data_IF_641882711565
#
_entry.id   IF_641882711565
#
_cell.length_a   1.000
_cell.length_b   1.000
_cell.length_c   1.000
_cell.angle_alpha   90.00
_cell.angle_beta   90.00
_cell.angle_gamma   90.00
#
_symmetry.space_group_name_H-M   'P 1'
#
loop_
_entity.id
_entity.type
_entity.pdbx_description
1 polymer ?
#
# COMPACT_ATOMS: atom_id res chain seq x y z
N UNK A 1 -2.42 -3.60 -15.47
CA UNK A 1 -1.49 -2.66 -16.02
C UNK A 1 -2.40 -1.21 -16.40
N UNK A 2 -1.92 0.06 -15.62
CA UNK A 2 -2.29 0.92 -16.25
C UNK A 2 -2.17 1.41 -17.68
N UNK A 3 -2.99 1.64 -18.46
CA UNK A 3 -2.70 2.10 -19.78
C UNK A 3 -4.00 3.24 -20.19
N UNK A 4 -2.61 4.21 -20.20
CA UNK A 4 -3.52 5.48 -20.54
C UNK A 4 -3.00 5.99 -22.16
N UNK A 5 -3.75 6.23 -22.96
CA UNK A 5 -3.47 6.80 -24.31
C UNK A 5 -2.08 5.60 -24.77
N UNK A 6 -1.19 5.91 -25.37
CA UNK A 6 -0.24 5.72 -25.69
C UNK A 6 1.18 4.52 -25.03
N UNK A 7 0.70 4.61 -23.27
CA UNK A 7 1.31 4.24 -23.01
C UNK A 7 1.11 3.35 -21.92
N UNK A 8 1.84 2.68 -21.37
CA UNK A 8 1.95 1.36 -20.03
C UNK A 8 2.21 1.90 -18.90
N UNK A 9 2.16 1.75 -17.86
CA UNK A 9 3.06 1.90 -16.57
C UNK A 9 2.68 0.49 -15.67
N UNK A 10 3.01 0.16 -14.63
CA UNK A 10 2.97 -0.88 -13.97
C UNK A 10 3.67 -1.32 -12.78
N UNK A 11 3.86 -1.80 -12.04
CA UNK A 11 4.57 -2.20 -10.64
C UNK A 11 4.80 -3.36 -11.23
N UNK A 12 6.28 -4.10 -11.12
CA UNK A 12 6.63 -5.48 -11.71
C UNK A 12 7.50 -6.45 -9.76
N UNK A 13 7.68 -7.37 -9.67
CA UNK A 13 8.45 -7.84 -8.83
C UNK A 13 9.79 -7.73 -9.50
N UNK A 14 10.75 -7.18 -8.46
CA UNK A 14 11.90 -7.04 -9.21
C UNK A 14 12.83 -8.17 -9.08
N UNK A 15 12.55 -9.28 -9.14
CA UNK A 15 13.17 -10.32 -9.29
C UNK A 15 12.62 -11.18 -10.47
N UNK A 16 11.06 -11.36 -10.71
CA UNK A 16 10.51 -12.50 -11.37
C UNK A 16 9.90 -11.96 -12.26
N UNK A 17 9.92 -10.38 -12.49
CA UNK A 17 9.12 -9.26 -13.24
C UNK A 17 7.81 -9.75 -13.76
N UNK A 18 7.36 -10.32 -12.53
CA UNK A 18 5.47 -10.57 -12.44
C UNK A 18 4.94 -9.36 -11.98
N UNK A 19 3.87 -9.25 -12.86
CA UNK A 19 2.96 -7.90 -12.52
C UNK A 19 2.86 -7.94 -10.72
N UNK A 20 2.37 -6.95 -10.28
CA UNK A 20 1.51 -7.07 -9.02
C UNK A 20 0.43 -6.68 -9.46
N UNK A 21 -0.82 -7.27 -8.86
CA UNK A 21 -2.20 -7.43 -8.71
C UNK A 21 -2.40 -5.53 -8.54
N UNK A 22 -3.63 -5.37 -9.42
CA UNK A 22 -4.13 -4.02 -9.46
C UNK A 22 -5.70 -3.93 -9.58
N UNK A 23 -6.23 -3.01 -8.90
CA UNK A 23 -7.59 -2.88 -8.68
C UNK A 23 -8.19 -1.86 -9.13
N UNK A 24 -9.01 -1.54 -9.82
CA UNK A 24 -10.25 -0.49 -9.91
C UNK A 24 -10.67 0.43 -9.09
N UNK A 25 -10.22 1.60 -8.10
CA UNK A 25 -11.22 1.87 -7.37
C UNK A 25 -12.61 2.02 -7.34
N UNK A 26 -13.43 2.62 -6.77
CA UNK A 26 -14.61 3.84 -6.70
C UNK A 26 -14.35 5.21 -7.44
N UNK A 27 -13.27 5.76 -6.83
CA UNK A 27 -12.83 7.00 -7.45
C UNK A 27 -12.05 7.29 -8.77
N UNK A 28 -12.39 5.85 -9.68
CA UNK A 28 -11.92 5.90 -10.99
C UNK A 28 -9.75 5.69 -11.23
N UNK A 29 -9.66 6.02 -9.94
CA UNK A 29 -7.94 5.69 -9.97
C UNK A 29 -7.60 3.84 -9.78
N UNK A 30 -6.55 3.72 -9.61
CA UNK A 30 -5.64 2.66 -9.84
C UNK A 30 -4.92 2.26 -8.57
N UNK A 31 -5.10 0.58 -8.11
CA UNK A 31 -4.37 0.77 -6.99
C UNK A 31 -3.86 -0.90 -7.12
N UNK A 32 -2.72 -0.47 -6.81
CA UNK A 32 -2.08 -1.81 -6.81
C UNK A 32 -1.64 -2.51 -5.40
N UNK A 33 -2.07 -3.64 -5.09
CA UNK A 33 -1.90 -4.47 -4.12
C UNK A 33 -0.61 -5.09 -4.16
N UNK A 34 -0.16 -4.53 -2.46
CA UNK A 34 1.53 -5.04 -2.47
C UNK A 34 1.45 -5.46 -0.72
N UNK A 35 2.86 -6.20 -0.64
CA UNK A 35 3.21 -6.79 0.54
C UNK A 35 4.44 -5.78 1.10
N UNK A 36 4.66 -5.67 2.09
CA UNK A 36 5.27 -4.88 2.72
C UNK A 36 6.86 -5.41 2.56
N UNK A 37 8.09 -5.40 2.26
CA UNK A 37 9.64 -5.81 2.35
C UNK A 37 9.78 -6.37 1.32
N UNK A 38 8.75 -6.31 0.04
CA UNK A 38 8.88 -6.61 -1.54
C UNK A 38 9.65 -5.58 -2.10
N UNK A 39 10.44 -6.36 -2.78
CA UNK A 39 10.87 -5.25 -3.97
C UNK A 39 10.61 -5.43 -5.27
N UNK A 40 10.52 -4.01 -6.40
CA UNK A 40 9.57 -4.11 -6.92
C UNK A 40 10.76 -3.05 -8.70
N UNK A 41 10.46 -2.97 -9.52
CA UNK A 41 10.62 -1.84 -10.46
C UNK A 41 9.26 -1.47 -10.96
N UNK A 42 9.57 0.02 -11.70
CA UNK A 42 8.50 0.13 -12.26
C UNK A 42 8.77 0.06 -14.12
N UNK A 43 7.55 -0.44 -14.11
CA UNK A 43 7.85 -1.09 -15.61
C UNK A 43 7.03 -0.03 -16.56
N UNK A 44 7.70 0.72 -17.34
CA UNK A 44 7.07 1.05 -18.93
C UNK A 44 7.46 0.73 -19.97
N UNK A 45 6.38 1.16 -21.03
CA UNK A 45 6.63 1.47 -22.37
C UNK A 45 5.64 2.31 -23.12
N UNK A 46 6.13 2.16 -24.36
CA UNK A 46 5.02 2.60 -25.41
C UNK A 46 4.19 1.76 -26.04
N UNK A 47 3.05 1.71 -26.09
CA UNK A 47 2.34 1.12 -26.88
C UNK A 47 1.25 0.95 -28.15
N UNK A 48 1.03 2.79 -28.35
CA UNK A 48 0.72 3.08 -29.35
C UNK A 48 0.91 2.89 -30.68
N UNK A 49 0.78 3.64 -31.76
CA UNK A 49 1.25 3.55 -33.26
C UNK A 49 2.13 4.60 -33.54
N UNK A 50 2.75 5.59 -32.13
CA UNK A 50 3.35 6.84 -32.39
C UNK A 50 5.09 6.24 -32.80
N UNK A 51 5.44 7.09 -33.46
CA UNK A 51 7.00 6.87 -34.23
C UNK A 51 7.59 8.03 -33.54
N UNK A 52 7.51 8.17 -32.08
CA UNK A 52 8.41 9.41 -31.73
C UNK A 52 8.71 8.47 -30.54
N UNK A 53 9.99 9.34 -29.92
CA UNK A 53 10.93 8.77 -28.65
C UNK A 53 10.15 9.62 -27.63
N UNK A 54 9.81 9.13 -26.09
CA UNK A 54 9.47 9.67 -25.29
C UNK A 54 9.80 9.88 -23.83
N UNK A 55 10.21 11.04 -23.53
CA UNK A 55 10.73 10.44 -21.89
C UNK A 55 9.75 10.09 -20.67
N UNK A 56 10.38 9.50 -19.94
CA UNK A 56 9.78 9.51 -18.51
C UNK A 56 10.14 9.43 -17.22
N UNK A 57 9.91 10.63 -16.35
CA UNK A 57 10.29 10.89 -15.53
C UNK A 57 9.69 10.22 -14.18
N UNK A 58 10.39 9.92 -13.20
CA UNK A 58 9.70 9.43 -12.18
C UNK A 58 9.67 9.94 -11.08
N UNK A 59 8.55 9.76 -10.19
CA UNK A 59 7.85 10.26 -9.03
C UNK A 59 7.67 9.08 -7.77
N UNK A 60 8.71 8.95 -6.82
CA UNK A 60 8.23 7.94 -5.98
C UNK A 60 7.64 8.97 -4.48
N UNK A 61 7.22 8.46 -3.64
CA UNK A 61 6.10 9.04 -2.93
C UNK A 61 6.61 11.09 -3.15
N UNK A 62 6.53 11.48 -4.12
CA UNK A 62 6.87 13.03 -4.20
C UNK A 62 7.80 13.15 -4.60
N UNK A 63 9.08 12.04 -4.60
CA UNK A 63 10.44 12.07 -4.80
C UNK A 63 10.82 11.79 -6.13
N UNK A 64 11.46 12.92 -6.68
CA UNK A 64 12.18 12.31 -8.14
C UNK A 64 13.58 11.78 -8.26
N UNK A 65 13.64 10.57 -8.80
CA UNK A 65 14.56 9.97 -8.98
C UNK A 65 15.69 10.25 -9.85
N UNK A 66 15.67 11.75 -9.92
CA UNK A 66 16.96 12.37 -10.69
C UNK A 66 17.53 11.95 -12.09
N UNK A 67 16.10 10.74 -13.21
CA UNK A 67 16.85 10.19 -14.17
C UNK A 67 15.78 10.39 -15.29
N UNK A 68 15.22 10.39 -15.90
CA UNK A 68 14.42 9.76 -17.51
C UNK A 68 15.00 8.96 -18.22
N UNK A 69 13.89 8.32 -18.55
CA UNK A 69 13.70 7.20 -19.38
C UNK A 69 13.69 7.11 -20.79
N UNK A 70 14.31 7.23 -21.71
CA UNK A 70 13.77 7.29 -23.09
C UNK A 70 13.11 6.32 -23.58
N UNK A 71 12.11 5.91 -24.33
CA UNK A 71 11.52 5.09 -24.76
C UNK A 71 10.60 4.82 -25.98
N UNK A 72 11.09 3.83 -27.22
CA UNK A 72 10.36 4.65 -28.51
C UNK A 72 9.33 3.05 -28.64
N UNK A 73 8.59 3.45 -29.79
CA UNK A 73 7.71 2.20 -30.24
C UNK A 73 8.58 0.38 -30.35
N UNK A 74 8.33 -0.16 -29.88
CA UNK A 74 9.26 -1.71 -30.36
C UNK A 74 10.27 -1.70 -29.25
N UNK A 75 10.91 -0.69 -28.64
CA UNK A 75 11.93 -1.19 -27.39
C UNK A 75 11.51 -2.34 -26.31
N UNK A 76 9.87 -2.72 -26.26
CA UNK A 76 9.17 -3.38 -25.69
C UNK A 76 9.60 -2.72 -23.69
N UNK A 77 9.65 -3.83 -23.07
CA UNK A 77 9.22 -3.00 -21.60
C UNK A 77 10.65 -2.51 -21.16
N UNK A 78 10.82 -1.02 -20.24
CA UNK A 78 11.73 -1.31 -19.96
C UNK A 78 11.77 -0.82 -18.36
N UNK A 79 12.48 -1.41 -17.41
CA UNK A 79 12.58 -1.37 -16.07
C UNK A 79 13.23 -0.26 -15.04
N UNK A 80 12.43 0.14 -14.82
CA UNK A 80 12.80 1.31 -13.97
C UNK A 80 13.17 1.25 -12.20
N UNK A 81 14.08 1.72 -11.74
CA UNK A 81 14.57 1.45 -10.23
C UNK A 81 15.45 2.98 -9.68
N UNK A 82 15.67 2.80 -8.61
CA UNK A 82 17.42 3.92 -8.45
C UNK A 82 18.48 3.32 -9.46
N UNK A 83 19.04 4.14 -10.23
CA UNK A 83 19.38 4.32 -11.42
C UNK A 83 21.35 4.94 -10.80
N UNK A 84 22.25 3.80 -10.61
CA UNK A 84 23.95 4.53 -10.11
C UNK A 84 24.67 4.21 -11.75
N UNK A 85 25.64 5.33 -12.22
CA UNK A 85 26.74 5.19 -13.23
C UNK A 85 27.63 5.82 -12.31
N UNK A 86 28.67 4.52 -12.30
CA UNK A 86 30.16 4.68 -11.45
C UNK A 86 30.63 4.24 -12.53
N UNK A 87 32.12 4.50 -12.92
CA UNK A 87 32.94 4.26 -13.77
C UNK A 87 32.63 3.14 -15.23
N UNK A 88 32.03 3.81 -15.65
CA UNK A 88 31.43 2.96 -17.18
C UNK A 88 30.53 1.87 -16.49
N UNK A 89 30.24 1.42 -15.24
CA UNK A 89 29.45 0.52 -14.61
C UNK A 89 27.61 0.84 -14.55
N UNK A 90 26.87 0.81 -15.04
CA UNK A 90 25.47 0.98 -14.88
C UNK A 90 24.60 0.29 -13.77
N UNK A 91 24.28 0.51 -12.65
CA UNK A 91 23.44 -0.15 -11.57
C UNK A 91 22.15 0.21 -11.79
N UNK A 92 21.28 -0.73 -12.01
CA UNK A 92 19.78 -0.13 -11.67
C UNK A 92 19.32 -1.08 -10.43
N UNK A 93 19.16 -0.81 -9.42
CA UNK A 93 18.75 -0.82 -7.87
C UNK A 93 16.92 -1.11 -7.79
N UNK A 94 16.43 -2.04 -7.50
CA UNK A 94 14.85 -2.17 -7.20
C UNK A 94 14.67 -1.25 -5.98
N UNK A 95 13.84 -0.99 -6.23
CA UNK A 95 12.64 -0.04 -5.06
C UNK A 95 11.92 -0.99 -3.98
N UNK A 96 11.44 -0.80 -2.90
CA UNK A 96 11.19 -1.53 -1.81
C UNK A 96 10.15 -0.88 -1.17
N UNK A 97 8.96 -1.62 -0.99
CA UNK A 97 7.87 -1.39 0.03
C UNK A 97 8.75 -1.41 1.06
N UNK A 98 8.46 -0.27 2.19
CA UNK A 98 8.64 -0.62 3.11
C UNK A 98 7.72 -0.03 4.27
N UNK A 99 7.70 -0.59 5.44
CA UNK A 99 6.56 -0.22 6.73
C UNK A 99 7.51 0.99 7.61
N UNK A 100 6.97 2.37 7.50
CA UNK A 100 7.51 3.82 8.06
C UNK A 100 8.36 3.21 9.25
N UNK A 101 9.49 3.30 9.78
CA UNK A 101 9.63 3.17 11.42
C UNK A 101 8.55 4.04 12.28
N UNK A 102 8.52 3.40 13.20
CA UNK A 102 7.61 3.91 14.40
C UNK A 102 7.73 5.35 14.90
N UNK A 103 9.03 5.75 15.09
CA UNK A 103 9.33 6.88 15.65
C UNK A 103 8.59 8.44 14.47
N UNK A 104 8.60 7.83 13.34
CA UNK A 104 7.99 8.72 12.25
C UNK A 104 6.94 8.85 12.29
N UNK A 105 5.92 8.16 12.77
CA UNK A 105 4.51 8.00 12.88
C UNK A 105 4.05 8.86 14.10
N UNK A 106 3.97 10.57 14.32
CA UNK A 106 3.82 11.57 15.20
C UNK A 106 2.40 11.33 15.20
N UNK A 107 1.83 11.23 16.57
CA UNK A 107 0.17 11.66 16.95
C UNK A 107 -0.06 12.97 16.69
N UNK A 108 -0.52 13.37 15.43
CA UNK A 108 -1.85 14.79 15.17
C UNK A 108 -3.30 13.57 15.48
N UNK A 109 -3.52 13.81 17.04
CA UNK A 109 -5.57 13.45 17.36
C UNK A 109 -6.08 14.09 16.31
N UNK A 110 -5.44 15.96 16.25
CA UNK A 110 -7.02 16.75 16.19
C UNK A 110 -7.23 17.47 15.08
N UNK A 111 -6.75 16.73 13.77
CA UNK A 111 -8.07 16.93 11.86
C UNK A 111 -8.52 15.80 11.72
N UNK A 112 -9.72 16.17 11.71
CA UNK A 112 -11.02 15.18 10.76
C UNK A 112 -10.37 14.78 9.61
N UNK A 113 -9.62 15.85 9.15
CA UNK A 113 -9.45 15.40 7.81
C UNK A 113 -8.63 14.27 7.33
N UNK A 114 -9.03 13.66 6.18
CA UNK A 114 -8.34 12.64 5.18
C UNK A 114 -7.50 11.79 5.52
N UNK A 115 -7.65 10.96 6.73
CA UNK A 115 -7.06 9.27 6.85
C UNK A 115 -6.79 8.82 6.32
N UNK A 116 -7.10 8.77 4.61
CA UNK A 116 -6.76 7.66 4.06
C UNK A 116 -5.90 7.92 3.40
N UNK A 117 -4.92 8.84 2.78
CA UNK A 117 -3.82 9.37 2.18
C UNK A 117 -2.51 8.64 2.96
N UNK A 118 -3.22 8.32 4.45
CA UNK A 118 -1.67 7.85 5.24
C UNK A 118 -1.77 6.33 5.15
N UNK A 119 -2.47 5.49 4.05
CA UNK A 119 -2.43 4.18 3.60
C UNK A 119 -1.68 4.03 2.97
N UNK A 120 -1.49 4.58 1.72
CA UNK A 120 -1.00 4.43 0.75
C UNK A 120 0.24 5.12 -0.02
N UNK A 121 1.01 4.59 -0.66
CA UNK A 121 2.05 5.55 -0.88
C UNK A 121 1.58 5.79 -2.68
N UNK A 122 2.43 6.90 -3.50
CA UNK A 122 2.24 6.66 -5.22
C UNK A 122 3.10 6.77 -5.83
N UNK A 123 3.24 6.51 -7.13
CA UNK A 123 3.92 6.47 -7.89
C UNK A 123 3.28 7.43 -9.18
N UNK A 124 4.21 8.52 -9.51
CA UNK A 124 3.75 9.22 -10.41
C UNK A 124 4.66 9.18 -11.80
N UNK A 125 4.66 8.68 -13.10
CA UNK A 125 5.47 9.00 -14.12
C UNK A 125 4.53 10.13 -15.13
N UNK A 126 5.62 10.58 -15.08
CA UNK A 126 5.42 12.21 -16.39
C UNK A 126 5.93 11.66 -17.69
N UNK A 127 5.21 12.05 -18.34
CA UNK A 127 5.76 11.80 -19.99
C UNK A 127 5.54 12.51 -20.88
N UNK A 128 6.53 13.07 -21.34
CA UNK A 128 6.69 13.94 -22.17
C UNK A 128 7.42 13.57 -23.89
N UNK A 129 7.56 14.28 -25.04
CA UNK A 129 7.90 14.32 -26.14
C UNK A 129 9.79 14.85 -25.98
N UNK A 130 10.10 13.63 -26.50
CA UNK A 130 11.70 13.90 -26.47
C UNK A 130 12.42 14.94 -27.61
N UNK A 131 12.54 15.90 -27.73
CA UNK A 131 13.06 16.27 -28.65
C UNK A 131 14.30 15.63 -28.84
N UNK A 132 14.90 16.21 -30.17
CA UNK A 132 16.02 15.75 -31.14
C UNK A 132 17.45 15.72 -30.09
N UNK A 133 17.65 14.35 -29.94
CA UNK A 133 19.05 14.32 -28.94
C UNK A 133 20.45 14.12 -29.19
N UNK A 134 21.30 14.68 -29.01
CA UNK A 134 22.93 14.50 -29.19
C UNK A 134 23.18 13.14 -28.61
N UNK A 135 24.29 12.44 -29.29
CA UNK A 135 25.32 11.48 -28.61
C UNK A 135 25.95 11.80 -27.91
N UNK A 136 26.27 11.98 -26.68
CA UNK A 136 27.00 12.39 -24.80
C UNK A 136 27.07 11.38 -24.70
N UNK A 137 29.06 11.16 -24.38
CA UNK A 137 29.80 10.76 -23.19
C UNK A 137 28.68 10.51 -21.95
N UNK A 138 28.28 9.22 -21.44
CA UNK A 138 27.77 9.10 -20.22
C UNK A 138 28.31 9.29 -19.13
N UNK A 139 27.56 10.90 -18.25
CA UNK A 139 27.98 11.11 -17.26
C UNK A 139 28.23 10.10 -16.10
N UNK A 140 28.58 10.80 -14.78
CA UNK A 140 28.77 10.12 -13.44
C UNK A 140 27.25 10.05 -12.83
N UNK A 141 26.40 9.31 -12.72
CA UNK A 141 25.21 9.52 -12.04
C UNK A 141 25.56 8.66 -10.62
N UNK A 142 25.16 9.59 -9.50
CA UNK A 142 25.09 8.86 -8.28
C UNK A 142 24.27 8.66 -7.91
N UNK A 143 24.11 7.58 -7.00
CA UNK A 143 22.78 6.83 -6.51
C UNK A 143 22.27 7.02 -6.02
N UNK A 144 21.16 7.74 -6.24
CA UNK A 144 19.65 8.39 -5.45
C UNK A 144 19.38 7.48 -4.50
N UNK A 145 19.03 8.24 -3.37
CA UNK A 145 18.80 7.58 -1.93
C UNK A 145 17.13 8.11 -2.14
N UNK A 146 16.18 6.78 -2.37
CA UNK A 146 14.64 6.81 -1.88
C UNK A 146 14.53 7.00 -0.61
N UNK A 147 14.68 7.97 0.37
CA UNK A 147 14.37 7.79 1.67
C UNK A 147 13.01 7.82 2.36
N UNK A 148 12.79 6.91 2.88
CA UNK A 148 11.32 6.61 3.76
C UNK A 148 11.16 7.93 4.74
N UNK A 149 10.53 8.85 4.04
CA UNK A 149 10.25 10.09 4.67
C UNK A 149 9.29 10.15 5.65
N UNK A 150 8.93 10.73 6.83
CA UNK A 150 7.85 10.37 8.20
C UNK A 150 6.56 10.95 7.29
N UNK A 151 5.56 10.47 7.07
CA UNK A 151 4.51 10.79 6.71
C UNK A 151 3.68 11.43 8.07
N UNK A 152 3.20 12.16 8.39
CA UNK A 152 2.43 13.10 9.40
C UNK A 152 0.74 12.00 9.12
N UNK A 153 1.42 10.65 9.89
CA UNK A 153 0.23 9.45 10.15
C UNK A 153 -0.97 9.68 10.83
N UNK A 154 -1.72 10.72 11.00
CA UNK A 154 -3.00 11.76 11.49
C UNK A 154 -3.49 10.16 12.62
N UNK A 155 -2.70 9.66 13.35
CA UNK A 155 -3.46 8.71 14.17
C UNK A 155 -3.07 7.36 14.54
N UNK A 156 -2.52 6.83 12.27
CA UNK A 156 -3.06 5.72 11.79
C UNK A 156 -1.49 4.31 12.64
N UNK A 157 -2.15 3.43 13.09
CA UNK A 157 -1.91 2.25 13.89
C UNK A 157 -0.81 1.68 12.85
N UNK A 158 1.18 1.95 13.04
CA UNK A 158 2.39 1.60 13.15
C UNK A 158 2.38 0.68 11.93
N UNK A 159 1.31 -0.04 11.33
CA UNK A 159 1.99 -1.77 10.49
C UNK A 159 1.53 -1.69 9.43
N UNK A 160 1.17 -0.66 8.48
CA UNK A 160 0.44 -0.82 7.77
C UNK A 160 0.64 0.36 6.40
N UNK A 161 0.97 1.12 6.91
CA UNK A 161 1.54 2.26 5.85
C UNK A 161 2.34 1.41 5.38
N UNK A 162 3.39 1.67 4.02
CA UNK A 162 3.92 1.53 3.18
C UNK A 162 4.18 2.68 1.97
N UNK A 163 5.51 3.11 2.48
CA UNK A 163 6.30 3.95 1.50
C UNK A 163 7.56 3.19 0.96
N UNK A 164 8.11 3.52 -0.37
CA UNK A 164 9.18 3.22 -1.05
C UNK A 164 10.74 3.41 -0.34
N UNK A 165 11.37 2.88 -0.41
CA UNK A 165 12.80 3.03 -0.06
C UNK A 165 13.65 1.98 -1.14
N UNK A 166 15.00 2.19 -1.28
CA UNK A 166 15.77 1.36 -1.21
C UNK A 166 15.71 -0.02 -1.42
N UNK A 167 15.88 -0.68 -2.18
CA UNK A 167 15.70 -2.72 -2.18
C UNK A 167 17.04 -2.81 -2.26
N UNK A 168 17.28 -4.36 -2.31
CA UNK A 168 18.76 -5.06 -2.17
C UNK A 168 18.99 -5.28 -3.45
N UNK A 169 18.18 -5.76 -4.67
CA UNK A 169 17.94 -6.64 -5.57
C UNK A 169 18.67 -5.69 -6.61
N UNK A 170 19.64 -5.34 -7.92
CA UNK A 170 19.92 -5.30 -8.61
C UNK A 170 20.28 -5.82 -9.92
N UNK A 171 20.32 -4.91 -10.91
CA UNK A 171 20.96 -5.32 -12.37
C UNK A 171 22.16 -4.66 -12.53
N UNK A 172 23.41 -5.15 -12.69
CA UNK A 172 24.45 -4.02 -13.30
C UNK A 172 24.80 -4.93 -14.77
N UNK A 173 25.10 -3.51 -15.51
CA UNK A 173 25.51 -3.85 -16.89
C UNK A 173 26.98 -2.58 -17.20
N UNK A 174 27.57 -3.23 -17.84
CA UNK A 174 28.68 -1.99 -18.87
C UNK A 174 27.73 -1.30 -19.34
N UNK A 175 27.94 0.03 -18.90
CA UNK A 175 27.46 1.58 -19.03
C UNK A 175 28.06 1.67 -20.74
N UNK A 176 27.38 2.20 -21.87
CA UNK A 176 27.73 2.54 -23.29
C UNK A 176 28.64 3.85 -22.97
N UNK A 177 29.76 4.24 -23.75
CA UNK A 177 30.75 4.81 -23.82
C UNK A 177 30.12 6.41 -24.49
N UNK A 178 28.79 5.98 -25.02
CA UNK A 178 27.84 7.21 -25.25
C UNK A 178 26.37 7.21 -25.40
N UNK A 179 25.82 7.75 -25.22
CA UNK A 179 23.92 7.44 -25.37
C UNK A 179 23.64 8.35 -25.75
N UNK A 180 22.38 8.39 -26.66
CA UNK A 180 21.49 9.71 -27.13
C UNK A 180 21.24 10.44 -25.59
N UNK A 181 21.09 11.38 -25.66
CA UNK A 181 20.93 12.58 -24.43
C UNK A 181 20.16 13.38 -25.49
N UNK A 182 18.15 13.11 -24.67
CA UNK A 182 17.76 14.26 -25.48
C UNK A 182 17.04 15.05 -24.79
N UNK A 183 16.95 16.17 -25.08
CA UNK A 183 15.74 17.27 -24.40
C UNK A 183 14.45 16.90 -24.16
N UNK A 184 13.98 17.57 -22.83
CA UNK A 184 12.80 17.73 -22.87
C UNK A 184 11.58 18.42 -23.25
N UNK A 185 11.22 17.91 -24.26
CA UNK A 185 9.56 18.57 -25.04
C UNK A 185 8.99 18.84 -24.55
N UNK A 186 7.36 18.74 -25.52
CA UNK A 186 6.02 18.74 -24.59
C UNK A 186 6.00 18.06 -23.47
N UNK A 187 5.40 18.25 -22.68
CA UNK A 187 4.78 18.01 -21.37
C UNK A 187 3.51 17.18 -22.04
N UNK A 188 2.87 15.71 -22.10
CA UNK A 188 1.86 15.23 -22.65
C UNK A 188 1.03 14.69 -21.53
N UNK A 189 1.20 13.99 -20.44
CA UNK A 189 0.47 13.38 -18.95
C UNK A 189 1.24 12.94 -18.23
N UNK A 190 0.67 12.85 -16.91
CA UNK A 190 1.10 11.84 -15.95
C UNK A 190 0.27 11.06 -15.70
N UNK A 191 0.63 9.84 -15.44
CA UNK A 191 -0.13 8.39 -14.82
C UNK A 191 0.32 8.30 -13.23
N UNK A 192 -0.37 7.79 -12.39
CA UNK A 192 -0.37 7.80 -10.92
C UNK A 192 -0.96 6.39 -10.78
N UNK A 193 -0.03 5.79 -9.89
CA UNK A 193 -0.62 4.88 -9.38
C UNK A 193 -0.17 4.68 -7.96
N UNK A 194 -1.49 4.46 -7.20
CA UNK A 194 -1.25 3.96 -6.28
C UNK A 194 -1.34 2.67 -5.73
N UNK A 195 0.06 2.12 -4.44
CA UNK A 195 0.30 0.85 -3.82
C UNK A 195 -0.12 1.22 -2.66
N UNK A 196 -0.83 -0.02 -2.37
CA UNK A 196 -1.43 -0.44 -0.98
C UNK A 196 -1.30 -1.77 -0.32
N UNK A 197 -1.20 -1.93 0.44
CA UNK A 197 -1.62 -3.49 1.34
C UNK A 197 -3.22 -3.51 1.07
N UNK A 198 -2.99 -4.85 1.32
CA UNK A 198 -5.15 -5.23 1.02
C UNK A 198 -5.74 -4.35 2.22
N UNK A 199 -4.87 -4.29 3.48
CA UNK A 199 -6.15 -3.04 4.34
C UNK A 199 -5.95 -1.68 3.81
N UNK A 200 -5.26 -1.21 3.09
CA UNK A 200 -5.32 0.33 2.43
C UNK A 200 -6.58 -0.04 1.25
N UNK A 201 -6.11 -1.22 0.51
CA UNK A 201 -7.57 -1.02 -0.14
C UNK A 201 -8.76 -1.41 0.15
N UNK A 202 -9.12 -1.84 1.69
CA UNK A 202 -10.26 -2.18 1.99
C UNK A 202 -10.63 -0.33 2.86
N UNK A 203 -9.77 0.28 3.11
CA UNK A 203 -10.06 1.43 3.87
C UNK A 203 -10.29 2.68 2.14
N UNK A 204 -10.11 2.49 1.27
CA UNK A 204 -10.68 3.37 0.13
C UNK A 204 -11.83 2.54 -0.54
N UNK A 205 -11.88 1.43 0.24
CA UNK A 205 -13.40 0.64 -0.36
C UNK A 205 -13.29 0.11 -1.95
N UNK A 206 -12.07 -0.34 -2.34
CA UNK A 206 -11.49 -0.84 -3.51
C UNK A 206 -12.13 -2.70 -3.01
N UNK A 207 -11.49 -2.77 -1.42
CA UNK A 207 -12.11 -4.50 -1.19
C UNK A 207 -13.06 -4.23 -0.44
N UNK A 208 -13.66 -5.27 -0.49
CA UNK A 208 -15.18 -5.51 0.79
C UNK A 208 -14.34 -5.33 1.87
N UNK A 209 -15.47 -4.63 2.88
CA UNK A 209 -15.09 -4.57 4.43
C UNK A 209 -15.20 -6.33 4.83
N UNK A 210 -14.26 -6.59 5.43
CA UNK A 210 -14.24 -7.83 6.18
C UNK A 210 -15.44 -7.94 7.16
N UNK A 211 -15.29 -9.03 7.55
CA UNK A 211 -16.79 -8.83 9.23
C UNK A 211 -15.42 -8.34 10.43
N UNK A 212 -16.07 -7.81 11.28
CA UNK A 212 -15.29 -6.91 12.56
C UNK A 212 -14.34 -7.73 13.25
N UNK A 213 -14.39 -9.31 13.20
CA UNK A 213 -13.48 -10.15 14.02
C UNK A 213 -11.81 -9.87 12.78
N UNK A 214 -12.56 -10.61 11.58
CA UNK A 214 -11.34 -10.36 10.57
C UNK A 214 -10.75 -9.21 10.43
N UNK A 215 -11.55 -8.24 10.04
CA UNK A 215 -10.89 -6.93 10.17
C UNK A 215 -9.71 -6.03 11.09
N UNK A 216 -10.20 -6.65 12.53
CA UNK A 216 -9.87 -6.41 13.45
C UNK A 216 -8.19 -7.10 13.88
N UNK A 217 -7.95 -8.34 13.40
CA UNK A 217 -7.28 -9.51 13.57
C UNK A 217 -5.88 -9.05 12.36
N UNK A 218 -6.72 -8.61 11.36
CA UNK A 218 -5.93 -7.44 10.06
C UNK A 218 -5.51 -6.35 10.56
N UNK A 219 -5.89 -5.83 11.42
CA UNK A 219 -4.95 -4.75 11.96
C UNK A 219 -4.22 -4.78 12.79
N UNK A 220 -4.23 -5.57 14.01
CA UNK A 220 -3.65 -6.53 14.64
C UNK A 220 -2.74 -8.04 14.71
N UNK A 221 -1.79 -8.02 13.67
CA UNK A 221 -0.99 -9.42 13.04
C UNK A 221 -0.59 -10.17 14.64
N UNK A 222 0.34 -9.14 15.14
CA UNK A 222 1.07 -9.27 16.19
C UNK A 222 0.75 -9.36 17.81
N UNK A 223 -0.31 -8.97 18.38
CA UNK A 223 -1.35 -8.51 19.20
C UNK A 223 -1.62 -10.83 19.93
N UNK A 224 -1.26 -11.09 19.48
CA UNK A 224 -1.27 -12.70 19.43
C UNK A 224 -0.60 -13.30 20.77
N UNK A 225 0.09 -11.81 21.60
CA UNK A 225 0.54 -12.04 23.31
C UNK A 225 -0.53 -12.21 23.49
N UNK A 226 -1.08 -13.31 23.98
CA UNK A 226 -2.06 -13.10 25.20
C UNK A 226 -1.33 -12.54 26.47
N UNK A 227 -1.52 -11.16 26.40
CA UNK A 227 -1.22 -10.57 27.75
C UNK A 227 -2.22 -11.39 28.48
N UNK A 228 -2.53 -12.23 29.82
CA UNK A 228 -3.41 -12.62 30.29
C UNK A 228 -4.57 -11.54 31.06
N UNK A 229 -4.08 -10.44 30.77
CA UNK A 229 -4.97 -9.27 30.92
C UNK A 229 -5.91 -9.07 30.58
N UNK A 230 -7.10 -9.19 31.31
CA UNK A 230 -8.10 -9.18 30.54
C UNK A 230 -9.57 -7.61 30.34
N UNK A 231 -8.14 -6.90 29.94
CA UNK A 231 -8.23 -5.96 29.01
C UNK A 231 -8.14 -5.77 28.25
N UNK A 232 -9.11 -6.19 27.28
CA UNK A 232 -9.29 -6.08 26.01
C UNK A 232 -10.43 -5.26 25.15
N UNK A 233 -10.01 -3.75 25.88
CA UNK A 233 -10.93 -2.56 25.33
C UNK A 233 -11.54 -2.70 23.55
N UNK A 234 -12.05 -3.44 23.34
CA UNK A 234 -13.27 -2.62 22.17
C UNK A 234 -14.54 -3.81 22.82
N UNK A 235 -15.58 -2.39 23.45
CA UNK A 235 -16.70 -2.12 24.00
C UNK A 235 -17.31 -4.04 24.07
N UNK A 236 -17.08 -4.78 25.32
CA UNK A 236 -17.53 -5.86 25.70
C UNK A 236 -17.72 -7.03 25.03
N UNK A 237 -16.85 -7.03 23.85
CA UNK A 237 -17.38 -8.20 23.25
C UNK A 237 -16.50 -9.38 23.40
N UNK A 238 -16.68 -10.58 23.46
CA UNK A 238 -16.06 -11.62 23.70
C UNK A 238 -15.19 -12.15 22.52
N UNK A 239 -13.73 -12.05 22.24
CA UNK A 239 -12.86 -12.35 20.86
C UNK A 239 -13.02 -13.52 20.28
N UNK A 240 -13.63 -13.86 19.65
CA UNK A 240 -13.56 -15.49 19.15
C UNK A 240 -12.31 -16.31 18.49
N UNK A 241 -12.07 -17.62 18.98
CA UNK A 241 -10.98 -18.25 19.11
C UNK A 241 -10.85 -18.71 17.94
N UNK A 242 -10.22 -18.65 17.06
CA UNK A 242 -10.53 -19.65 15.67
C UNK A 242 -9.50 -21.07 15.79
N UNK A 243 -10.83 -22.14 15.37
CA UNK A 243 -10.31 -23.32 15.30
C UNK A 243 -10.13 -24.10 14.09
N UNK A 244 -9.62 -24.16 13.50
CA UNK A 244 -8.95 -25.33 12.36
C UNK A 244 -9.87 -26.45 12.12
N UNK A 245 -11.14 -26.96 11.59
CA UNK A 245 -11.40 -28.40 11.16
C UNK A 245 -10.41 -29.16 10.25
N UNK A 246 -9.84 -30.19 10.72
CA UNK A 246 -8.75 -30.88 10.00
C UNK A 246 -9.76 -31.36 8.18
N UNK A 247 -9.33 -31.21 7.39
CA UNK A 247 -10.01 -31.91 6.06
C UNK A 247 -10.17 -33.49 6.15
N UNK A 248 -11.16 -34.17 6.03
CA UNK A 248 -11.09 -35.69 5.52
C UNK A 248 -10.84 -35.79 4.92
N UNK A 249 -9.36 -36.72 4.26
CA UNK A 249 -8.78 -37.24 2.81
C UNK A 249 -9.16 -38.72 3.03
N UNK A 250 -9.54 -39.23 2.01
CA UNK A 250 -9.60 -40.87 1.96
C UNK A 250 -8.85 -40.91 0.82
N UNK A 251 -7.90 -42.10 0.75
CA UNK A 251 -6.75 -41.76 -0.34
C UNK A 251 -6.58 -40.67 -0.89
N UNK A 252 -6.45 -40.22 -2.59
CA UNK A 252 -6.24 -39.50 -3.11
C UNK A 252 -7.24 -38.14 -3.40
N UNK A 253 -8.66 -38.33 -2.42
CA UNK A 253 -9.56 -37.48 -2.42
C UNK A 253 -10.24 -36.86 -1.50
N UNK A 254 -10.24 -35.77 -1.49
CA UNK A 254 -10.52 -34.63 -0.39
C UNK A 254 -12.02 -34.66 0.03
N UNK A 255 -12.62 -35.43 1.17
CA UNK A 255 -14.03 -35.74 1.20
C UNK A 255 -14.21 -34.75 1.63
N UNK A 256 -13.48 -33.87 2.57
CA UNK A 256 -14.23 -32.18 3.23
C UNK A 256 -13.54 -31.47 3.27
N UNK A 257 -13.55 -30.18 2.71
CA UNK A 257 -12.61 -29.71 2.79
C UNK A 257 -12.03 -28.81 4.42
N UNK A 258 -10.76 -28.90 4.75
CA UNK A 258 -10.62 -27.74 5.78
C UNK A 258 -11.72 -26.59 6.19
N UNK A 259 -12.18 -26.52 7.33
CA UNK A 259 -13.28 -25.68 7.58
C UNK A 259 -12.74 -24.55 8.70
N UNK A 260 -13.04 -23.29 8.93
CA UNK A 260 -12.24 -22.41 9.69
C UNK A 260 -13.62 -22.09 10.33
N UNK A 261 -13.44 -22.39 11.80
CA UNK A 261 -14.88 -21.66 13.13
C UNK A 261 -14.04 -20.51 13.78
N UNK A 262 -14.98 -19.56 14.26
CA UNK A 262 -14.81 -18.57 14.99
C UNK A 262 -15.54 -19.10 16.12
N UNK A 263 -14.99 -19.31 17.38
CA UNK A 263 -15.52 -20.26 18.86
C UNK A 263 -16.02 -19.28 20.21
N UNK A 264 -16.60 -18.31 20.13
CA UNK A 264 -17.00 -17.23 21.45
C UNK A 264 -16.47 -17.90 22.49
N UNK A 265 -15.96 -17.68 23.43
CA UNK A 265 -16.12 -18.25 25.09
C UNK A 265 -16.92 -17.36 25.72
N UNK A 266 -18.18 -17.82 26.01
CA UNK A 266 -18.97 -17.49 26.62
C UNK A 266 -18.92 -17.19 28.31
N UNK A 267 -17.64 -18.39 28.89
CA UNK A 267 -17.48 -18.70 30.15
C UNK A 267 -17.64 -17.65 30.93
N UNK A 268 -17.44 -16.58 30.50
CA UNK A 268 -16.90 -15.32 31.94
C UNK A 268 -18.06 -13.97 31.78
N UNK A 269 -19.16 -14.31 30.94
CA UNK A 269 -19.98 -13.65 30.71
C UNK A 269 -21.30 -13.38 32.27
N UNK A 270 -21.67 -12.19 32.75
CA UNK A 270 -22.02 -12.30 33.73
C UNK A 270 -23.47 -13.05 33.50
N UNK A 271 -23.91 -13.63 34.81
CA UNK A 271 -24.97 -14.31 34.56
C UNK A 271 -26.30 -13.32 34.45
N UNK A 272 -26.63 -12.95 33.65
CA UNK A 272 -28.03 -11.54 33.83
C UNK A 272 -29.61 -12.14 34.46
N UNK A 273 -28.82 -13.15 35.38
CA UNK A 273 -30.33 -13.84 36.32
C UNK A 273 -30.79 -13.73 37.48
N UNK A 274 -29.61 -12.33 38.25
CA UNK A 274 -29.67 -11.97 39.62
C UNK A 274 -30.03 -10.39 39.36
N UNK A 275 -31.41 -10.14 38.68
CA UNK A 275 -31.94 -8.75 38.89
C UNK A 275 -33.52 -8.88 39.46
N UNK A 276 -33.62 -9.24 41.10
CA UNK A 276 -34.91 -9.81 41.44
C UNK A 276 -33.90 -9.13 42.76
N UNK A 277 -33.97 -7.53 42.90
CA UNK A 277 -34.27 -7.16 44.17
C UNK A 277 -35.30 -5.80 43.68
N UNK A 278 -36.25 -6.33 44.07
CA UNK A 278 -37.58 -5.70 44.96
C UNK A 278 -36.82 -4.49 46.03
N UNK A 279 -36.72 -2.99 44.93
CA UNK A 279 -36.78 -1.60 45.87
C UNK A 279 -38.42 -1.37 45.23
N UNK A 280 -38.85 -1.57 47.18
CA UNK A 280 -39.86 -0.21 47.58
C UNK A 280 -39.36 1.28 47.75
N UNK A 281 -39.19 1.59 46.67
CA UNK A 281 -38.86 3.30 46.76
C UNK A 281 -40.16 4.29 47.35
N UNK A 282 -40.34 4.16 48.38
CA UNK A 282 -41.37 5.36 49.26
C UNK A 282 -40.63 6.22 48.89
N UNK A 283 -41.18 7.29 48.01
CA UNK A 283 -40.50 8.70 47.74
C UNK A 283 -41.28 9.36 47.16
N UNK A 284 -41.90 10.26 47.83
CA UNK A 284 -42.62 11.17 47.75
C UNK A 284 -42.17 12.44 46.60
N UNK A 285 -43.06 12.43 45.79
CA UNK A 285 -42.70 13.76 44.89
C UNK A 285 -43.56 14.64 45.23
N UNK A 286 -43.14 15.69 45.43
CA UNK A 286 -43.83 17.39 45.21
C UNK A 286 -43.96 17.53 43.54
N UNK A 287 -45.08 17.37 43.30
CA UNK A 287 -45.41 18.16 42.17
C UNK A 287 -44.80 19.84 41.95
N UNK A 288 -43.98 20.62 41.40
CA UNK A 288 -43.85 21.40 40.15
C UNK A 288 -45.11 22.08 39.73
N UNK A 289 -45.63 23.20 40.57
CA UNK A 289 -47.30 24.23 40.60
C UNK A 289 -46.18 24.58 38.93
N UNK A 290 -46.66 25.04 37.52
CA UNK A 290 -46.62 25.80 36.72
C UNK A 290 -48.21 26.88 37.48
N UNK A 291 -47.22 28.42 37.59
CA UNK A 291 -48.29 29.06 37.53
C UNK A 291 -48.73 29.85 36.39
N UNK A 292 -49.95 30.28 36.13
CA UNK A 292 -50.78 30.47 34.61
C UNK A 292 -50.30 32.05 33.88
N UNK A 293 -50.18 32.08 33.17
CA UNK A 293 -49.93 33.48 32.20
C UNK A 293 -48.75 34.46 31.87
#
# INVERSE_FOLDING_TARGET
MVVIDNYSVRLVHAETKEPFKEHSGPDGKVYTEVEPDVEYFIQVAVVGTMDEVFLFDYFVDGQELSYNTACELGDGYQYCGILSIEKGISKMQALCFRRPPRNLLIQNQDTNDDTTHAWMGEIQVDVSKAMEGEMLPIEQVPADTVDVEAVDAGGITENKVLRSGQGSYSHVQEAPSEAPHYGTGEFLQTITIHYCTAVGLIHVGVLPKPDLWTFARMNKPYDNKRTNDNTLLYNNTIQPKRIKSGGLVDGDSVLEEPKEYDLFDLTELPDDDDDDSNQEADGNVPFPVTPPH
#
